data_IF_903549599405
#
_entry.id   IF_903549599405
#
_cell.length_a   1.000
_cell.length_b   1.000
_cell.length_c   1.000
_cell.angle_alpha   90.00
_cell.angle_beta   90.00
_cell.angle_gamma   90.00
#
_symmetry.space_group_name_H-M   'P 1'
#
loop_
_entity.id
_entity.type
_entity.pdbx_description
1 polymer ?
#
# COMPACT_ATOMS: atom_id res chain seq x y z
N UNK A 1 -3.07 21.24 7.97
CA UNK A 1 -2.09 20.50 8.40
C UNK A 1 -2.14 19.15 8.45
N UNK A 2 -1.47 18.88 7.41
CA UNK A 2 -1.94 17.31 6.51
C UNK A 2 -1.11 16.83 7.18
N UNK A 3 -0.98 16.03 8.42
CA UNK A 3 -0.49 15.26 8.98
C UNK A 3 -0.65 13.56 8.52
N UNK A 4 0.27 13.64 7.75
CA UNK A 4 0.45 11.81 7.26
C UNK A 4 0.82 11.29 8.04
N UNK A 5 0.04 10.32 8.83
CA UNK A 5 0.36 8.90 10.21
C UNK A 5 1.28 8.50 9.85
N UNK A 6 2.41 8.03 10.31
CA UNK A 6 3.21 7.14 10.53
C UNK A 6 2.57 5.38 11.05
N UNK A 7 3.34 4.53 10.38
CA UNK A 7 2.67 3.67 11.19
C UNK A 7 3.95 2.17 10.77
N UNK A 8 4.64 1.82 11.99
CA UNK A 8 5.08 0.40 11.97
C UNK A 8 4.43 -0.70 10.86
N UNK A 9 5.14 -1.25 10.57
CA UNK A 9 5.11 -2.66 9.80
C UNK A 9 6.16 -3.48 9.48
N UNK A 10 5.96 -4.95 10.24
CA UNK A 10 7.02 -5.64 10.13
C UNK A 10 6.74 -6.47 8.73
N UNK A 11 8.56 -6.53 8.21
CA UNK A 11 8.51 -6.98 6.95
C UNK A 11 9.20 -8.38 7.10
N UNK A 12 8.96 -9.27 6.14
CA UNK A 12 9.88 -10.45 5.72
C UNK A 12 11.11 -9.94 5.26
N UNK A 13 12.15 -10.66 5.92
CA UNK A 13 13.21 -10.54 5.05
C UNK A 13 13.55 -10.41 3.29
N UNK A 14 12.42 -11.35 2.52
CA UNK A 14 12.70 -10.95 0.94
C UNK A 14 11.83 -9.39 1.03
N UNK A 15 11.33 -8.71 1.77
CA UNK A 15 10.63 -7.41 1.30
C UNK A 15 11.55 -6.78 1.74
N UNK A 16 12.39 -6.68 2.79
CA UNK A 16 13.04 -5.75 3.17
C UNK A 16 14.51 -5.35 2.08
N UNK A 17 14.60 -6.87 1.59
CA UNK A 17 15.89 -6.78 0.44
C UNK A 17 15.41 -5.97 -0.80
N UNK A 18 14.23 -6.43 -1.24
CA UNK A 18 13.65 -5.84 -2.07
C UNK A 18 13.68 -3.85 -2.21
N UNK A 19 13.45 -3.87 -1.12
CA UNK A 19 13.27 -2.63 -0.57
C UNK A 19 14.53 -1.82 -0.51
N UNK A 20 15.70 -2.47 0.04
CA UNK A 20 16.81 -1.88 -0.08
C UNK A 20 17.11 -1.89 -1.22
N UNK A 21 17.15 -2.84 -2.12
CA UNK A 21 17.44 -2.75 -3.66
C UNK A 21 16.70 -1.52 -4.12
N UNK A 22 15.97 -1.45 -4.06
CA UNK A 22 15.14 -0.44 -4.71
C UNK A 22 15.94 1.15 -4.05
N UNK A 23 15.87 1.15 -3.18
CA UNK A 23 16.60 2.63 -2.53
C UNK A 23 17.95 2.13 -2.89
N UNK A 24 18.62 1.41 -3.20
CA UNK A 24 20.22 1.37 -3.62
C UNK A 24 20.35 2.11 -4.91
N UNK A 25 19.28 1.35 -5.82
CA UNK A 25 18.92 1.71 -6.80
C UNK A 25 19.01 3.02 -7.64
N UNK A 26 18.96 3.89 -6.32
CA UNK A 26 18.01 5.59 -6.96
C UNK A 26 16.87 6.16 -7.25
N UNK A 27 16.10 4.98 -7.80
CA UNK A 27 14.95 5.55 -7.96
C UNK A 27 14.09 5.49 -6.35
N UNK A 28 14.47 5.69 -5.34
CA UNK A 28 13.36 6.07 -4.51
C UNK A 28 14.61 6.28 -2.99
N UNK A 29 13.95 7.71 -2.33
CA UNK A 29 15.17 7.96 -1.30
C UNK A 29 15.00 7.53 -0.13
N UNK A 30 13.72 6.54 0.11
CA UNK A 30 13.37 5.82 1.58
C UNK A 30 12.77 4.87 1.14
N UNK A 31 12.75 4.09 2.35
CA UNK A 31 11.47 2.65 2.34
C UNK A 31 10.17 3.40 2.35
N UNK A 32 9.86 4.52 2.63
CA UNK A 32 8.10 4.29 2.70
C UNK A 32 7.86 4.92 1.43
N UNK A 33 8.42 5.51 0.49
CA UNK A 33 8.60 5.81 -1.07
C UNK A 33 8.29 4.65 -1.65
N UNK A 34 9.27 3.71 -1.93
CA UNK A 34 8.85 2.06 -1.98
C UNK A 34 7.52 2.02 -1.80
N UNK A 35 7.20 1.95 -0.86
CA UNK A 35 5.81 0.90 -0.27
C UNK A 35 4.79 2.31 -0.38
N UNK A 36 5.17 2.94 -0.43
CA UNK A 36 3.81 4.14 -1.41
C UNK A 36 3.97 3.71 -2.63
N UNK A 37 4.83 3.40 -3.24
CA UNK A 37 4.59 3.03 -4.98
C UNK A 37 3.72 1.58 -4.76
N UNK A 38 4.25 0.90 -4.38
CA UNK A 38 3.79 -0.42 -4.06
C UNK A 38 2.45 -0.49 -3.50
N UNK A 39 2.26 0.21 -3.31
CA UNK A 39 0.46 0.68 -2.15
C UNK A 39 -0.24 1.39 -3.26
N UNK A 40 0.39 2.15 -4.72
CA UNK A 40 -0.50 2.30 -5.29
C UNK A 40 -1.04 1.88 -6.60
N UNK A 41 0.40 0.71 -6.99
CA UNK A 41 -0.02 -0.18 -7.99
C UNK A 41 -0.69 -0.88 -7.35
N UNK A 42 -0.68 -1.31 -6.17
CA UNK A 42 -2.20 -2.50 -5.56
C UNK A 42 -3.45 -1.58 -6.28
N UNK A 43 -3.51 -0.45 -5.27
CA UNK A 43 -4.76 0.34 -5.84
C UNK A 43 -5.16 0.11 -7.42
N UNK A 44 -4.48 0.23 -7.93
CA UNK A 44 -4.62 0.65 -9.70
C UNK A 44 -4.93 -0.78 -10.03
N UNK A 45 -4.32 -1.71 -9.25
CA UNK A 45 -5.06 -3.31 -9.93
C UNK A 45 -6.54 -3.62 -8.93
N UNK A 46 -6.87 -3.31 -7.93
CA UNK A 46 -7.94 -3.63 -7.13
C UNK A 46 -9.02 -2.60 -8.40
N UNK A 47 -8.59 -1.76 -8.63
CA UNK A 47 -9.71 -0.39 -8.97
C UNK A 47 -10.20 -1.07 -10.15
N UNK A 48 -8.99 -1.69 -11.21
CA UNK A 48 -9.25 -2.02 -12.57
C UNK A 48 -9.78 -3.76 -12.66
N UNK A 49 -9.31 -4.31 -11.55
CA UNK A 49 -10.41 -5.53 -11.02
C UNK A 49 -11.96 -5.05 -11.28
N UNK A 50 -12.91 -5.54 -11.78
CA UNK A 50 -13.86 -5.18 -10.93
C UNK A 50 -14.44 -5.57 -9.83
N UNK A 51 -14.42 -4.63 -8.95
CA UNK A 51 -14.84 -5.09 -7.90
C UNK A 51 -16.21 -5.80 -7.17
N UNK A 52 -16.43 -7.13 -7.49
CA UNK A 52 -17.87 -7.47 -7.33
C UNK A 52 -18.43 -6.99 -6.41
N UNK A 53 -19.43 -5.33 -6.90
CA UNK A 53 -20.04 -5.01 -5.91
C UNK A 53 -20.75 -5.64 -4.74
N UNK A 54 -20.67 -6.02 -3.83
CA UNK A 54 -21.01 -6.66 -2.50
C UNK A 54 -22.67 -6.06 -2.35
N UNK A 55 -23.73 -6.63 -2.93
CA UNK A 55 -24.84 -6.09 -2.52
C UNK A 55 -25.13 -5.88 -1.18
N UNK A 56 -24.94 -5.27 -0.11
CA UNK A 56 -25.65 -5.55 0.83
C UNK A 56 -24.89 -4.73 2.46
N UNK A 57 -25.12 -3.69 2.39
CA UNK A 57 -25.39 -2.87 3.79
C UNK A 57 -26.40 -2.30 4.11
N UNK A 58 -27.32 -2.84 3.64
CA UNK A 58 -28.95 -2.62 4.71
C UNK A 58 -29.12 -3.31 5.84
N UNK A 59 -29.14 -2.07 6.63
CA UNK A 59 -29.65 -2.55 8.10
C UNK A 59 -28.08 -2.78 8.89
N UNK A 60 -28.45 -1.34 9.62
CA UNK A 60 -27.98 -0.89 11.13
C UNK A 60 -29.49 -0.28 11.30
N UNK A 61 -30.78 -1.47 11.86
CA UNK A 61 -31.73 -0.89 12.69
C UNK A 61 -31.50 -0.59 14.24
N UNK A 62 -31.40 0.20 14.73
CA UNK A 62 -32.14 0.83 16.19
C UNK A 62 -31.28 1.65 16.49
#
# INVERSE_FOLDING_TARGET
MSSTPTRNIALTPVLEDYIRAQVASGHYSNASEVVRAGLRLLMERDLVAPRPTAPGAGRQAR
#
